data_IF_382733096118
#
_entry.id   IF_382733096118
#
_cell.length_a   1.000
_cell.length_b   1.000
_cell.length_c   1.000
_cell.angle_alpha   90.00
_cell.angle_beta   90.00
_cell.angle_gamma   90.00
#
_symmetry.space_group_name_H-M   'P 1'
#
loop_
_entity.id
_entity.type
_entity.pdbx_description
1 polymer ?
#
# COMPACT_ATOMS: atom_id res chain seq x y z
N UNK A 1 22.22 14.46 -20.12
CA UNK A 1 22.47 13.31 -20.07
C UNK A 1 21.46 12.28 -19.88
N UNK A 2 20.62 12.47 -19.23
CA UNK A 2 19.30 11.91 -19.16
C UNK A 2 18.42 10.98 -20.57
N UNK A 3 18.06 11.81 -20.96
CA UNK A 3 17.50 11.93 -22.64
C UNK A 3 18.30 11.17 -23.50
N UNK A 4 19.62 11.07 -23.40
CA UNK A 4 20.56 10.36 -24.34
C UNK A 4 20.60 8.60 -24.11
N UNK A 5 20.56 8.55 -22.44
CA UNK A 5 20.24 7.80 -22.32
C UNK A 5 18.85 6.47 -22.46
N UNK A 6 17.87 7.31 -22.18
CA UNK A 6 16.28 6.75 -22.87
C UNK A 6 16.09 6.60 -23.93
N UNK A 7 16.86 7.04 -24.93
CA UNK A 7 16.80 7.29 -26.27
C UNK A 7 17.90 5.85 -26.68
N UNK A 8 19.03 5.77 -26.24
CA UNK A 8 19.74 4.38 -26.30
C UNK A 8 19.02 2.85 -25.18
N UNK A 9 18.45 3.06 -24.39
CA UNK A 9 17.69 2.23 -23.55
C UNK A 9 16.53 1.09 -24.00
N UNK A 10 15.53 2.62 -24.30
CA UNK A 10 14.37 2.68 -24.75
C UNK A 10 13.70 3.22 -25.89
N UNK A 11 14.55 4.01 -26.75
CA UNK A 11 14.08 4.88 -27.58
C UNK A 11 12.76 6.37 -26.61
N UNK A 12 11.97 6.10 -26.67
CA UNK A 12 10.71 6.99 -26.09
C UNK A 12 10.35 5.96 -25.36
N UNK A 13 9.22 6.68 -24.35
CA UNK A 13 9.20 6.24 -23.02
C UNK A 13 7.52 5.84 -23.72
N UNK A 14 7.00 4.64 -22.80
CA UNK A 14 5.43 4.38 -22.98
C UNK A 14 4.59 6.05 -22.63
N UNK A 15 3.32 5.98 -23.64
CA UNK A 15 2.86 7.35 -23.55
C UNK A 15 1.57 7.07 -22.60
N UNK A 16 0.99 6.49 -22.80
CA UNK A 16 -0.62 6.15 -22.21
C UNK A 16 -0.29 6.61 -20.89
N UNK A 17 -0.02 5.99 -19.61
CA UNK A 17 0.24 6.41 -18.31
C UNK A 17 0.32 7.98 -18.21
N UNK A 18 1.46 8.18 -18.49
CA UNK A 18 1.86 9.52 -18.67
C UNK A 18 0.56 11.00 -19.15
N UNK A 19 0.34 10.37 -19.90
CA UNK A 19 -1.30 10.71 -20.72
C UNK A 19 -2.40 10.64 -19.60
N UNK A 20 -2.75 9.41 -18.91
CA UNK A 20 -3.64 9.38 -18.37
C UNK A 20 -3.67 10.27 -17.16
N UNK A 21 -2.33 10.34 -16.66
CA UNK A 21 -2.04 11.49 -15.40
C UNK A 21 -2.34 12.88 -15.71
N UNK A 22 -1.92 13.26 -17.12
CA UNK A 22 -1.86 14.74 -17.15
C UNK A 22 -3.11 14.81 -17.37
N UNK A 23 -3.94 14.28 -17.91
CA UNK A 23 -5.64 14.56 -18.35
C UNK A 23 -6.80 14.54 -16.75
N UNK A 24 -5.77 13.74 -15.83
CA UNK A 24 -6.34 13.70 -14.02
C UNK A 24 -6.17 15.44 -13.58
N UNK A 25 -5.02 15.43 -13.84
CA UNK A 25 -4.30 16.36 -13.19
C UNK A 25 -4.26 17.92 -13.91
N UNK A 26 -4.79 18.33 -14.70
CA UNK A 26 -5.16 19.59 -15.93
C UNK A 26 -6.53 19.74 -15.54
N UNK A 27 -7.34 18.66 -15.76
CA UNK A 27 -8.49 19.47 -14.95
C UNK A 27 -8.57 19.33 -13.79
N UNK A 28 -9.64 20.33 -13.35
CA UNK A 28 -9.98 20.15 -12.03
C UNK A 28 -10.73 19.56 -11.09
N UNK A 29 -11.96 19.28 -12.55
CA UNK A 29 -13.28 17.86 -11.21
C UNK A 29 -12.45 16.78 -11.40
N UNK A 30 -11.26 16.56 -12.78
CA UNK A 30 -11.13 15.30 -12.41
C UNK A 30 -9.82 14.87 -10.85
N UNK A 31 -9.21 15.89 -11.30
CA UNK A 31 -8.45 16.30 -10.35
C UNK A 31 -8.41 16.07 -8.61
N UNK A 32 -10.02 16.78 -8.46
CA UNK A 32 -10.28 16.80 -7.57
C UNK A 32 -10.91 15.81 -6.89
N UNK A 33 -11.45 14.86 -7.88
CA UNK A 33 -12.42 13.32 -8.07
C UNK A 33 -11.33 12.69 -7.43
N UNK A 34 -10.21 12.23 -8.32
CA UNK A 34 -8.41 11.89 -7.73
C UNK A 34 -8.78 11.46 -6.51
N UNK A 35 -8.09 12.85 -6.02
CA UNK A 35 -7.96 13.58 -4.57
C UNK A 35 -8.79 12.42 -3.38
N UNK A 36 -9.96 13.11 -4.00
CA UNK A 36 -11.12 12.21 -3.15
C UNK A 36 -11.18 11.14 -2.78
N UNK A 37 -10.83 10.16 -3.98
CA UNK A 37 -11.07 8.93 -4.21
C UNK A 37 -9.39 7.86 -3.34
N UNK A 38 -8.56 8.61 -3.57
CA UNK A 38 -7.05 8.56 -2.80
C UNK A 38 -7.21 8.58 -1.28
N UNK A 39 -7.72 9.61 -0.76
CA UNK A 39 -7.89 10.22 0.60
C UNK A 39 -8.79 9.41 1.29
N UNK A 40 -9.89 9.00 0.55
CA UNK A 40 -10.88 7.83 1.10
C UNK A 40 -10.04 6.35 1.22
N UNK A 41 -9.50 6.02 0.14
CA UNK A 41 -8.65 4.98 0.40
C UNK A 41 -7.46 4.63 1.61
N UNK A 42 -6.91 5.76 1.78
CA UNK A 42 -5.72 6.12 2.93
C UNK A 42 -6.43 6.13 4.21
N UNK A 43 -7.64 7.16 4.32
CA UNK A 43 -8.20 6.46 5.55
C UNK A 43 -8.73 5.47 5.78
N UNK A 44 -9.41 4.40 4.92
CA UNK A 44 -9.96 3.29 5.13
C UNK A 44 -8.37 1.90 5.42
N UNK A 45 -7.62 2.73 5.00
CA UNK A 45 -6.23 1.56 5.25
C UNK A 45 -6.13 2.09 6.42
N UNK A 46 -5.91 3.05 7.23
CA UNK A 46 -5.75 3.64 8.50
C UNK A 46 -6.72 2.86 9.73
N UNK A 47 -7.93 2.75 8.96
CA UNK A 47 -9.19 2.18 9.91
C UNK A 47 -8.99 1.00 10.09
N UNK A 48 -8.18 0.30 9.09
CA UNK A 48 -7.95 -1.31 9.10
C UNK A 48 -6.80 -1.62 9.97
N UNK A 49 -5.84 -0.65 9.54
CA UNK A 49 -4.27 -0.62 11.13
C UNK A 49 -4.94 -1.35 12.04
N UNK A 50 -5.70 0.18 12.59
CA UNK A 50 -6.39 0.45 14.17
C UNK A 50 -6.81 -0.70 14.28
N UNK A 51 -8.21 -1.47 13.63
CA UNK A 51 -9.03 -1.90 13.91
C UNK A 51 -8.15 -3.32 13.89
N UNK A 52 -7.27 -4.04 13.03
CA UNK A 52 -6.08 -4.84 13.91
C UNK A 52 -5.41 -5.06 14.33
N UNK A 53 -4.76 -3.62 15.46
CA UNK A 53 -3.86 -3.62 16.25
C UNK A 53 -4.84 -4.23 17.48
N UNK A 54 -5.95 -3.74 17.51
CA UNK A 54 -6.93 -3.19 18.56
C UNK A 54 -7.20 -5.03 18.78
N UNK A 55 -7.68 -5.83 17.51
CA UNK A 55 -7.59 -7.08 17.80
C UNK A 55 -6.98 -8.03 18.25
N UNK A 56 -5.73 -7.56 17.55
CA UNK A 56 -4.56 -8.84 17.68
C UNK A 56 -4.25 -7.89 19.56
N UNK A 57 -4.49 -6.69 20.21
CA UNK A 57 -4.35 -6.68 21.38
C UNK A 57 -5.46 -7.23 22.57
N UNK A 58 -6.39 -7.27 21.89
CA UNK A 58 -7.33 -7.98 22.44
C UNK A 58 -7.19 -9.67 22.53
N UNK A 59 -6.61 -10.03 21.68
CA UNK A 59 -5.94 -11.75 21.84
C UNK A 59 -5.03 -11.81 22.30
N UNK A 60 -4.16 -11.14 22.01
CA UNK A 60 -2.92 -11.90 23.37
C UNK A 60 -3.15 -11.27 24.25
N UNK A 61 -3.73 -10.42 25.04
CA UNK A 61 -3.49 -9.53 26.16
C UNK A 61 -2.25 -8.49 26.05
N UNK A 62 -1.42 -7.90 25.67
CA UNK A 62 -0.60 -7.94 25.17
C UNK A 62 -0.57 -6.34 23.94
N UNK A 63 0.13 -5.31 23.89
CA UNK A 63 0.82 -4.29 23.52
C UNK A 63 1.66 -4.63 22.07
N UNK A 64 2.01 -5.77 21.96
CA UNK A 64 3.51 -6.18 21.02
C UNK A 64 2.85 -5.91 19.67
N UNK A 65 1.39 -5.76 19.31
CA UNK A 65 1.41 -5.70 18.25
C UNK A 65 0.91 -4.15 17.44
N UNK A 66 0.79 -3.01 18.69
CA UNK A 66 0.37 -1.94 18.93
C UNK A 66 1.77 -0.90 17.33
N UNK A 67 2.31 -1.12 16.88
CA UNK A 67 3.40 -0.66 15.61
C UNK A 67 2.65 -0.68 14.53
N UNK A 68 1.32 -1.32 14.39
CA UNK A 68 1.00 -1.70 13.12
C UNK A 68 -0.07 -0.38 12.86
N UNK A 69 -0.87 0.04 13.89
CA UNK A 69 -1.68 1.24 13.77
C UNK A 69 -0.57 2.54 13.19
N UNK A 70 0.54 2.45 14.20
CA UNK A 70 1.17 3.75 13.69
C UNK A 70 2.14 3.65 12.39
N UNK A 71 2.26 2.92 12.16
CA UNK A 71 2.61 2.31 10.01
C UNK A 71 2.20 3.09 9.35
N UNK A 72 2.84 3.29 8.41
CA UNK A 72 2.35 4.02 6.99
C UNK A 72 2.35 3.17 5.80
N UNK A 73 1.67 3.74 4.39
CA UNK A 73 1.58 2.75 3.68
C UNK A 73 0.83 1.43 3.16
N UNK A 74 1.18 0.87 2.22
CA UNK A 74 -0.22 -0.08 2.35
C UNK A 74 0.40 -2.24 3.31
N UNK A 75 1.89 -1.43 3.15
CA UNK A 75 2.14 -3.04 3.79
C UNK A 75 2.64 -3.39 5.73
N UNK A 76 3.14 -3.80 5.77
CA UNK A 76 3.61 -3.72 7.19
C UNK A 76 4.10 -5.28 7.67
N UNK A 77 5.63 -5.44 7.68
CA UNK A 77 6.26 -6.26 8.71
C UNK A 77 6.35 -6.53 10.12
N UNK A 78 5.34 -7.98 10.08
CA UNK A 78 4.93 -8.43 11.28
C UNK A 78 5.80 -8.99 12.46
N UNK A 79 7.10 -9.15 11.94
CA UNK A 79 8.34 -9.67 12.33
C UNK A 79 8.05 -11.40 12.90
N UNK A 80 7.04 -11.74 11.97
CA UNK A 80 6.89 -13.19 11.96
C UNK A 80 8.19 -14.13 11.19
N UNK A 81 8.40 -15.08 11.85
CA UNK A 81 9.15 -16.28 11.26
C UNK A 81 8.91 -16.94 9.96
N UNK A 82 9.63 -17.61 9.41
CA UNK A 82 9.04 -18.01 8.15
C UNK A 82 8.47 -19.67 8.48
N UNK A 83 8.86 -19.90 9.65
CA UNK A 83 7.74 -21.52 10.23
C UNK A 83 6.02 -20.63 11.05
N UNK A 84 5.97 -19.48 11.10
CA UNK A 84 4.94 -18.70 11.16
C UNK A 84 4.27 -17.98 10.31
N UNK A 85 4.79 -17.93 9.31
CA UNK A 85 4.32 -17.73 7.97
C UNK A 85 3.98 -18.90 7.37
N UNK A 86 4.44 -20.09 7.47
CA UNK A 86 4.07 -21.61 6.93
C UNK A 86 2.75 -21.75 7.84
N UNK A 87 2.55 -21.18 8.82
CA UNK A 87 1.70 -22.12 9.54
C UNK A 87 -0.01 -21.18 9.20
N UNK A 88 0.25 -20.18 9.46
CA UNK A 88 -0.56 -19.51 8.59
C UNK A 88 -1.23 -19.48 7.03
N UNK A 89 -0.36 -20.05 6.59
CA UNK A 89 -0.74 -20.54 5.00
C UNK A 89 -1.29 -21.84 5.21
N UNK A 90 -1.02 -22.51 5.80
CA UNK A 90 -1.43 -24.19 5.56
C UNK A 90 -2.49 -24.74 6.30
N UNK A 91 -2.11 -24.36 7.67
CA UNK A 91 -3.38 -24.21 8.46
C UNK A 91 -4.17 -23.18 8.84
N UNK A 92 -4.32 -21.87 8.30
CA UNK A 92 -5.38 -20.87 7.93
C UNK A 92 -5.61 -20.44 6.51
N UNK A 93 -4.86 -20.34 5.40
CA UNK A 93 -5.35 -19.87 4.08
C UNK A 93 -4.67 -18.40 3.84
N UNK A 94 -4.04 -18.38 4.83
CA UNK A 94 -3.93 -16.52 5.05
C UNK A 94 -2.06 -16.52 3.70
N UNK A 95 -2.04 -15.98 3.40
CA UNK A 95 -0.67 -15.55 2.51
C UNK A 95 -0.14 -14.49 2.79
N UNK A 96 1.26 -14.73 3.11
CA UNK A 96 1.72 -13.52 2.92
C UNK A 96 3.80 -13.59 2.52
N UNK A 97 3.97 -12.32 2.05
CA UNK A 97 5.70 -12.31 2.01
C UNK A 97 6.41 -12.38 3.41
#
# INVERSE_FOLDING_TARGET
QMLAAARALYSMPPDHGAAAVRMVLEDADLKKDWETELEEMRLRMLRLRVAFAEALRRQSNSDRFDFVASHRGMFSRLGLTEAQVERLRTEHAVYMV
#
